data_IF_140734118714
#
_entry.id   IF_140734118714
#
_cell.length_a   1.000
_cell.length_b   1.000
_cell.length_c   1.000
_cell.angle_alpha   90.00
_cell.angle_beta   90.00
_cell.angle_gamma   90.00
#
_symmetry.space_group_name_H-M   'P 1'
#
loop_
_entity.id
_entity.type
_entity.pdbx_description
1 polymer ?
#
# COMPACT_ATOMS: atom_id res chain seq x y z
N UNK A 1 -17.28 -50.56 -23.05
CA UNK A 1 -17.44 -49.74 -23.65
C UNK A 1 -18.08 -48.23 -23.11
N UNK A 2 -19.84 -48.08 -22.56
CA UNK A 2 -19.91 -47.55 -21.82
C UNK A 2 -19.05 -46.89 -20.36
N UNK A 3 -18.53 -48.00 -19.57
CA UNK A 3 -17.68 -47.27 -18.71
C UNK A 3 -16.19 -46.69 -19.05
N UNK A 4 -16.06 -46.63 -19.91
CA UNK A 4 -14.71 -45.58 -20.49
C UNK A 4 -15.16 -44.49 -20.39
N UNK A 5 -16.31 -44.37 -21.34
CA UNK A 5 -16.66 -43.14 -21.38
C UNK A 5 -16.60 -41.70 -20.47
N UNK A 6 -17.57 -42.79 -19.29
CA UNK A 6 -18.40 -42.70 -18.04
C UNK A 6 -16.98 -41.86 -17.36
N UNK A 7 -15.76 -42.75 -17.19
CA UNK A 7 -14.46 -42.44 -16.80
C UNK A 7 -13.67 -41.40 -17.39
N UNK A 8 -13.84 -40.89 -18.79
CA UNK A 8 -13.07 -39.85 -19.36
C UNK A 8 -13.97 -38.36 -18.91
N UNK A 9 -15.08 -38.82 -19.13
CA UNK A 9 -15.98 -37.10 -19.25
C UNK A 9 -16.01 -37.06 -17.32
N UNK A 10 -15.71 -38.14 -16.31
CA UNK A 10 -15.44 -37.85 -15.17
C UNK A 10 -13.62 -36.78 -14.63
N UNK A 11 -13.01 -37.68 -15.79
CA UNK A 11 -11.95 -36.59 -16.09
C UNK A 11 -11.65 -35.43 -16.17
N UNK A 12 -12.71 -35.20 -17.60
CA UNK A 12 -12.88 -34.19 -18.11
C UNK A 12 -12.95 -33.16 -17.05
N UNK A 13 -14.49 -33.27 -16.44
CA UNK A 13 -14.92 -32.23 -15.79
C UNK A 13 -14.00 -32.25 -14.20
N UNK A 14 -13.19 -33.24 -14.01
CA UNK A 14 -11.71 -32.19 -12.77
C UNK A 14 -11.22 -31.41 -13.58
N UNK A 15 -10.73 -31.90 -14.67
CA UNK A 15 -9.59 -30.99 -15.38
C UNK A 15 -10.48 -29.15 -15.31
N UNK A 16 -11.53 -29.56 -15.66
CA UNK A 16 -12.23 -28.42 -15.87
C UNK A 16 -12.49 -27.53 -14.98
N UNK A 17 -12.52 -28.17 -13.24
CA UNK A 17 -12.73 -27.74 -12.53
C UNK A 17 -11.65 -26.94 -12.15
N UNK A 18 -10.37 -27.49 -12.09
CA UNK A 18 -9.01 -27.14 -12.01
C UNK A 18 -8.88 -26.11 -12.72
N UNK A 19 -9.16 -26.04 -13.85
CA UNK A 19 -8.71 -24.91 -14.66
C UNK A 19 -9.37 -23.82 -14.01
N UNK A 20 -10.48 -24.25 -14.10
CA UNK A 20 -11.61 -22.53 -13.83
C UNK A 20 -11.26 -22.29 -12.56
N UNK A 21 -10.72 -22.65 -11.19
CA UNK A 21 -10.28 -22.42 -9.65
C UNK A 21 -8.99 -22.04 -10.28
N UNK A 22 -8.46 -22.08 -11.33
CA UNK A 22 -6.72 -21.22 -11.28
C UNK A 22 -6.85 -20.23 -12.16
N UNK A 23 -7.87 -20.15 -13.14
CA UNK A 23 -8.23 -18.88 -13.45
C UNK A 23 -8.89 -17.71 -12.60
N UNK A 24 -9.84 -18.29 -11.77
CA UNK A 24 -10.53 -17.42 -10.63
C UNK A 24 -9.32 -16.81 -9.78
N UNK A 25 -8.36 -17.64 -9.55
CA UNK A 25 -7.70 -17.33 -8.63
C UNK A 25 -6.55 -16.36 -8.79
N UNK A 26 -6.22 -16.19 -10.47
CA UNK A 26 -5.69 -15.45 -11.12
C UNK A 26 -6.59 -14.08 -11.86
N UNK A 27 -7.33 -14.11 -11.87
CA UNK A 27 -8.40 -13.11 -12.02
C UNK A 27 -8.23 -12.26 -10.38
N UNK A 28 -8.67 -13.07 -9.33
CA UNK A 28 -8.41 -12.24 -8.40
C UNK A 28 -7.08 -11.26 -7.98
N UNK A 29 -6.24 -11.97 -8.27
CA UNK A 29 -4.54 -11.48 -8.26
C UNK A 29 -4.27 -10.44 -8.89
N UNK A 30 -4.99 -10.27 -10.18
CA UNK A 30 -4.89 -9.38 -11.20
C UNK A 30 -5.76 -8.05 -11.12
N UNK A 31 -7.06 -8.49 -10.33
CA UNK A 31 -7.38 -6.76 -9.97
C UNK A 31 -7.27 -7.01 -8.68
N UNK A 32 -6.27 -7.90 -7.75
CA UNK A 32 -5.74 -7.10 -6.35
C UNK A 32 -4.71 -6.10 -6.84
N UNK A 33 -3.89 -6.33 -7.28
CA UNK A 33 -2.66 -5.83 -8.09
C UNK A 33 -2.49 -4.65 -8.48
N UNK A 34 -3.93 -4.60 -9.44
CA UNK A 34 -4.49 -3.08 -10.17
C UNK A 34 -5.16 -2.58 -9.27
N UNK A 35 -5.33 -2.86 -8.13
CA UNK A 35 -6.08 -2.12 -6.58
C UNK A 35 -4.86 -1.18 -5.77
N UNK A 36 -3.91 -2.26 -5.94
CA UNK A 36 -2.15 -1.56 -5.15
C UNK A 36 -1.74 -0.39 -5.82
N UNK A 37 -2.27 0.65 -5.05
CA UNK A 37 -1.76 1.96 -5.87
C UNK A 37 -0.01 1.72 -5.68
N UNK A 38 0.30 2.17 -6.95
CA UNK A 38 1.73 2.36 -7.10
C UNK A 38 1.94 3.65 -6.09
N UNK A 39 2.27 3.40 -5.19
CA UNK A 39 3.15 4.78 -4.44
C UNK A 39 4.24 5.01 -5.31
N UNK A 40 4.71 5.95 -6.03
CA UNK A 40 6.36 6.31 -6.10
C UNK A 40 6.47 7.34 -4.76
N UNK A 41 7.90 7.22 -4.51
CA UNK A 41 8.36 7.76 -3.34
C UNK A 41 9.60 8.26 -3.57
N UNK A 42 9.85 9.79 -3.71
CA UNK A 42 11.54 10.03 -3.53
C UNK A 42 11.91 10.60 -2.23
N UNK A 43 13.10 10.96 -2.47
CA UNK A 43 14.02 11.43 -1.42
C UNK A 43 14.06 12.57 -1.09
N UNK A 44 14.08 13.07 0.36
CA UNK A 44 13.31 14.32 1.15
C UNK A 44 11.65 14.44 1.14
N UNK A 45 11.18 13.57 0.20
CA UNK A 45 9.94 13.71 0.52
C UNK A 45 9.11 13.53 2.01
N UNK A 46 7.56 14.17 2.32
CA UNK A 46 7.34 14.53 3.48
C UNK A 46 6.39 13.15 2.80
N UNK A 47 6.30 12.36 4.03
CA UNK A 47 5.22 11.30 4.11
C UNK A 47 4.59 10.90 6.36
N UNK A 48 3.45 10.54 5.66
CA UNK A 48 2.38 9.83 6.95
C UNK A 48 2.92 8.41 6.98
N UNK A 49 3.12 7.79 8.90
CA UNK A 49 3.57 6.69 8.59
C UNK A 49 2.48 6.04 9.38
N UNK A 50 1.83 4.50 8.98
CA UNK A 50 0.62 3.66 9.76
C UNK A 50 1.12 3.20 10.80
N UNK A 51 0.32 3.42 11.87
CA UNK A 51 0.34 2.83 12.95
C UNK A 51 -0.52 2.17 13.68
N UNK A 52 0.69 0.75 13.42
CA UNK A 52 -0.08 -1.10 13.19
C UNK A 52 -0.66 -0.58 14.73
N UNK A 53 0.21 -0.27 15.97
CA UNK A 53 -0.13 -0.86 17.52
C UNK A 53 -1.44 0.13 17.57
N UNK A 54 -2.27 1.13 17.13
CA UNK A 54 -3.35 1.60 17.85
C UNK A 54 -4.19 0.35 17.81
N UNK A 55 -4.22 -0.01 19.39
CA UNK A 55 -5.31 -0.75 19.89
C UNK A 55 -6.89 0.28 19.80
N UNK A 56 -7.68 -0.44 19.61
CA UNK A 56 -9.35 -0.15 18.86
C UNK A 56 -9.03 0.63 20.27
N UNK A 57 -9.24 2.44 20.04
CA UNK A 57 -9.68 2.88 20.88
C UNK A 57 -11.47 2.89 21.07
N UNK A 58 -11.71 2.98 22.80
CA UNK A 58 -12.94 2.56 22.85
C UNK A 58 -13.70 4.33 23.22
N UNK A 59 -13.09 5.27 22.26
CA UNK A 59 -13.42 6.83 22.44
C UNK A 59 -12.77 7.25 20.96
N UNK A 60 -13.07 8.22 20.75
CA UNK A 60 -13.26 9.36 19.59
C UNK A 60 -12.18 8.84 18.71
N UNK A 61 -12.45 8.78 17.16
CA UNK A 61 -11.80 8.42 16.23
C UNK A 61 -10.91 9.50 16.20
N UNK A 62 -9.37 8.81 16.66
CA UNK A 62 -8.18 9.33 16.16
C UNK A 62 -7.38 8.72 14.85
N UNK A 63 -6.64 9.57 14.03
CA UNK A 63 -6.34 8.98 13.04
C UNK A 63 -5.12 7.84 12.95
N UNK A 64 -5.18 6.84 12.27
CA UNK A 64 -3.85 6.26 12.66
C UNK A 64 -2.03 6.26 12.08
N UNK A 65 -2.62 7.25 10.74
CA UNK A 65 -1.49 8.34 10.43
C UNK A 65 -0.86 8.94 11.34
N UNK A 66 0.26 8.06 11.65
CA UNK A 66 1.70 9.27 12.49
C UNK A 66 2.17 10.70 11.71
N UNK A 67 3.02 11.34 11.85
CA UNK A 67 3.03 12.61 11.79
C UNK A 67 4.38 12.62 10.56
N UNK A 68 4.68 13.73 9.72
CA UNK A 68 5.59 14.24 8.63
C UNK A 68 6.83 13.57 9.11
N UNK A 69 7.25 12.34 8.38
CA UNK A 69 8.69 12.08 8.36
C UNK A 69 9.78 12.33 7.32
N UNK A 70 10.43 12.36 6.83
CA UNK A 70 11.32 12.52 5.61
C UNK A 70 11.98 11.53 5.16
N UNK A 71 11.74 11.08 3.72
CA UNK A 71 12.49 9.90 3.39
C UNK A 71 13.96 10.23 3.03
N UNK A 72 14.69 9.09 4.01
CA UNK A 72 16.29 9.24 3.59
C UNK A 72 16.51 8.62 2.09
N UNK A 73 15.88 7.40 1.96
CA UNK A 73 16.42 6.47 0.92
C UNK A 73 15.24 5.45 0.43
N UNK A 74 14.95 5.42 -1.30
CA UNK A 74 13.84 4.34 -1.22
C UNK A 74 15.01 3.14 -1.93
N UNK A 75 13.92 2.26 -1.65
CA UNK A 75 15.06 0.63 -1.98
C UNK A 75 14.01 0.28 -3.31
N UNK A 76 14.37 -0.34 -4.33
CA UNK A 76 14.02 -0.79 -5.41
C UNK A 76 13.39 -2.56 -4.92
N UNK A 77 13.44 -2.84 -3.71
CA UNK A 77 12.18 -3.57 -3.31
C UNK A 77 11.10 -3.11 -2.38
N UNK A 78 11.25 -1.33 -2.53
CA UNK A 78 9.29 -0.87 -2.10
C UNK A 78 9.77 -0.94 -0.34
N UNK A 79 11.26 -1.17 -0.37
CA UNK A 79 11.56 -0.62 1.75
C UNK A 79 11.95 1.10 1.48
N UNK A 80 11.38 1.46 2.39
CA UNK A 80 11.59 3.05 2.63
C UNK A 80 12.55 3.12 3.59
N UNK A 81 13.17 4.09 3.61
CA UNK A 81 14.19 4.72 5.09
C UNK A 81 13.87 5.76 5.30
N UNK A 82 13.17 6.21 6.50
CA UNK A 82 12.05 7.51 7.48
C UNK A 82 13.72 8.01 8.16
N UNK A 83 13.43 8.90 8.22
CA UNK A 83 14.36 9.94 9.09
C UNK A 83 13.55 10.26 10.32
N UNK A 84 14.11 9.74 11.52
CA UNK A 84 13.09 10.47 12.77
C UNK A 84 13.23 11.42 12.83
N UNK A 85 12.36 11.78 13.85
CA UNK A 85 11.87 13.61 13.95
C UNK A 85 12.97 14.04 14.97
N UNK A 86 13.74 12.97 15.78
CA UNK A 86 15.11 13.73 16.76
C UNK A 86 16.54 13.75 15.38
N UNK A 87 16.18 13.40 14.66
CA UNK A 87 17.48 13.73 13.63
C UNK A 87 18.62 13.00 13.68
N UNK A 88 18.67 11.33 14.84
CA UNK A 88 19.52 10.97 15.34
C UNK A 88 19.56 9.72 14.90
N UNK A 89 18.18 8.94 14.46
CA UNK A 89 18.62 8.17 13.55
C UNK A 89 17.59 7.62 12.55
N UNK A 90 17.76 6.65 11.29
CA UNK A 90 17.13 6.15 10.03
C UNK A 90 16.56 4.73 10.71
N UNK A 91 15.50 4.57 10.23
CA UNK A 91 14.99 3.42 10.18
C UNK A 91 13.28 3.44 9.06
N UNK A 92 13.47 1.62 8.80
CA UNK A 92 13.12 1.13 7.89
C UNK A 92 11.80 0.61 7.56
N UNK A 93 10.90 0.97 6.76
CA UNK A 93 9.65 0.58 6.65
C UNK A 93 8.88 0.52 5.46
N UNK A 94 8.11 -0.79 5.27
CA UNK A 94 7.87 -1.00 3.90
C UNK A 94 6.96 0.34 3.61
N UNK A 95 6.86 0.80 2.11
CA UNK A 95 6.31 1.81 1.46
C UNK A 95 4.67 1.88 1.54
N UNK A 96 4.25 0.09 1.42
CA UNK A 96 2.58 0.08 1.53
C UNK A 96 2.20 0.94 2.75
N UNK A 97 2.97 1.02 4.10
CA UNK A 97 2.30 1.62 5.19
C UNK A 97 2.41 3.38 5.64
N UNK A 98 2.89 3.73 4.10
CA UNK A 98 3.18 5.27 3.91
C UNK A 98 2.59 5.84 3.06
N UNK A 99 2.02 7.12 3.38
CA UNK A 99 0.92 7.76 2.92
C UNK A 99 1.78 9.61 2.54
N UNK A 100 2.16 9.64 1.30
CA UNK A 100 2.17 11.10 0.64
C UNK A 100 1.75 12.02 1.84
N UNK A 101 2.81 12.96 2.29
CA UNK A 101 2.10 14.55 2.99
C UNK A 101 1.25 15.23 2.07
N UNK A 102 0.35 15.95 1.60
CA UNK A 102 0.01 16.95 1.21
C UNK A 102 0.72 18.21 2.01
N UNK A 103 1.04 19.30 1.93
CA UNK A 103 1.65 20.58 2.70
C UNK A 103 0.17 21.15 2.04
N UNK A 104 -0.55 21.59 3.03
CA UNK A 104 -1.29 22.86 2.91
C UNK A 104 -0.66 24.01 2.36
N UNK A 105 -1.22 24.38 1.21
CA UNK A 105 -1.24 26.08 0.49
C UNK A 105 -1.14 27.03 1.01
N UNK A 106 0.42 27.10 1.69
CA UNK A 106 -0.04 28.76 2.46
C UNK A 106 0.00 29.94 1.35
N UNK A 107 -1.44 30.60 1.45
CA UNK A 107 -1.61 31.36 0.58
C UNK A 107 -0.43 32.37 1.45
N UNK A 108 0.02 32.64 0.36
CA UNK A 108 1.33 34.60 0.84
C UNK A 108 0.20 35.44 1.11
N UNK A 109 0.98 35.48 2.23
CA UNK A 109 0.61 36.97 2.71
C UNK A 109 0.71 38.02 1.60
N UNK A 110 -0.28 38.94 0.91
CA UNK A 110 -0.11 40.15 0.00
C UNK A 110 0.79 41.14 1.26
N UNK A 111 1.90 41.64 0.03
CA UNK A 111 2.81 42.27 1.29
C UNK A 111 2.09 43.39 1.60
N UNK A 112 2.31 44.10 2.75
CA UNK A 112 2.40 45.50 3.17
C UNK A 112 3.47 46.26 2.29
N UNK A 113 2.82 47.25 1.73
CA UNK A 113 4.16 48.25 1.11
C UNK A 113 3.32 49.28 1.68
N UNK A 114 4.39 50.33 2.50
CA UNK A 114 3.93 51.29 3.72
C UNK A 114 4.08 52.76 2.25
N UNK A 115 3.22 53.75 2.24
CA UNK A 115 3.12 54.74 1.49
C UNK A 115 3.96 55.31 1.26
#
# INVERSE_FOLDING_TARGET
MKRFLDLNEMEELRNDAYNNSNIAKQRLKMWHDQLVSHKEFQKGQKVLLYNSKLYIFLGKLKSKWIGPFTIQQVYSNGVVELLNSNNTGSFKVNGQHLKPFMEPFSSRQEGNQPP
#
